data_IF_752868419095
#
_entry.id   IF_752868419095
#
_cell.length_a   1.000
_cell.length_b   1.000
_cell.length_c   1.000
_cell.angle_alpha   90.00
_cell.angle_beta   90.00
_cell.angle_gamma   90.00
#
_symmetry.space_group_name_H-M   'P 1'
#
loop_
_entity.id
_entity.type
_entity.pdbx_description
1 polymer ?
#
# COMPACT_ATOMS: atom_id res chain seq x y z
N UNK A 1 9.71 -20.71 -20.69
CA UNK A 1 10.42 -19.69 -19.63
C UNK A 1 9.55 -20.17 -18.55
N UNK A 2 9.94 -20.21 -16.82
CA UNK A 2 9.35 -20.44 -15.87
C UNK A 2 9.46 -18.69 -15.84
N UNK A 3 8.36 -18.34 -15.52
CA UNK A 3 8.20 -16.77 -14.92
C UNK A 3 8.71 -16.82 -13.27
N UNK A 4 9.59 -16.37 -13.66
CA UNK A 4 10.10 -16.07 -12.22
C UNK A 4 9.25 -15.18 -11.56
N UNK A 5 8.31 -15.20 -10.68
CA UNK A 5 7.60 -14.47 -10.01
C UNK A 5 8.79 -13.85 -9.29
N UNK A 6 9.09 -12.34 -9.15
CA UNK A 6 9.84 -11.69 -8.69
C UNK A 6 8.93 -11.33 -7.51
N UNK A 7 8.89 -12.45 -6.46
CA UNK A 7 8.21 -12.11 -4.97
C UNK A 7 8.75 -10.52 -4.41
N UNK A 8 8.12 -9.59 -3.72
CA UNK A 8 8.33 -9.10 -3.20
C UNK A 8 8.99 -8.97 -2.13
N UNK A 9 10.26 -8.98 -1.65
CA UNK A 9 11.07 -9.08 -0.80
C UNK A 9 10.71 -8.39 0.91
N UNK A 10 9.31 -8.56 0.89
CA UNK A 10 8.61 -7.75 2.42
C UNK A 10 7.76 -8.61 2.72
N UNK A 11 8.65 -8.70 4.09
CA UNK A 11 7.15 -9.76 4.90
C UNK A 11 6.16 -9.64 5.12
N UNK A 12 5.49 -10.46 5.23
CA UNK A 12 3.74 -10.17 5.21
C UNK A 12 3.81 -9.43 6.74
N UNK A 13 2.83 -8.47 6.99
CA UNK A 13 2.24 -8.36 7.77
C UNK A 13 1.27 -9.22 8.60
N UNK A 14 1.23 -9.57 10.18
CA UNK A 14 0.15 -10.01 10.85
C UNK A 14 -0.99 -9.45 10.98
N UNK A 15 -0.79 -8.17 11.31
CA UNK A 15 -2.00 -7.43 11.80
C UNK A 15 -2.07 -5.85 10.88
N UNK A 16 -3.27 -5.47 10.69
CA UNK A 16 -2.89 -3.46 9.77
C UNK A 16 -3.62 -3.69 8.31
N UNK A 17 -2.87 -2.81 7.83
CA UNK A 17 -3.32 -2.57 6.40
C UNK A 17 -2.63 -2.50 5.46
N UNK A 18 -3.01 -2.82 4.32
CA UNK A 18 -2.35 -2.91 3.05
C UNK A 18 -2.99 -2.31 2.29
N UNK A 19 -2.57 -0.77 1.40
CA UNK A 19 -3.21 -0.24 0.54
C UNK A 19 -2.03 -0.44 -0.75
N UNK A 20 -2.25 -1.62 -1.74
CA UNK A 20 -1.98 -1.81 -3.29
C UNK A 20 -2.45 -1.20 -4.59
N UNK A 21 -1.61 -1.18 -5.37
CA UNK A 21 -2.47 -0.86 -6.41
C UNK A 21 -2.42 0.71 -7.10
N UNK A 22 -2.03 1.17 -5.82
CA UNK A 22 -1.50 2.87 -6.18
C UNK A 22 -1.08 3.03 -7.19
N UNK A 23 -1.30 4.02 -8.26
CA UNK A 23 -0.37 4.52 -9.25
C UNK A 23 1.41 5.21 -8.76
N UNK A 24 2.28 4.25 -9.73
CA UNK A 24 4.12 4.63 -9.01
C UNK A 24 3.93 6.12 -8.50
N UNK A 25 3.59 7.23 -8.98
CA UNK A 25 3.85 8.44 -9.31
C UNK A 25 3.07 9.02 -7.93
N UNK A 26 2.37 8.55 -7.30
CA UNK A 26 0.85 9.19 -6.10
C UNK A 26 1.32 8.51 -5.28
N UNK A 27 2.42 7.81 -4.85
CA UNK A 27 2.78 6.92 -3.80
C UNK A 27 3.15 7.42 -2.43
N UNK A 28 3.93 8.63 -2.59
CA UNK A 28 4.38 9.45 -1.67
C UNK A 28 3.24 10.38 -1.42
N UNK A 29 2.54 10.81 -1.98
CA UNK A 29 1.68 11.76 -1.88
C UNK A 29 -0.10 10.99 -1.06
N UNK A 30 -0.01 9.40 -1.66
CA UNK A 30 -0.67 8.61 -0.58
C UNK A 30 -0.34 8.53 0.95
N UNK A 31 1.26 7.94 0.99
CA UNK A 31 1.53 8.27 1.92
C UNK A 31 1.63 9.70 3.17
N UNK A 32 1.69 10.87 2.61
CA UNK A 32 1.69 12.12 3.23
C UNK A 32 0.26 12.25 3.58
N UNK A 33 -0.76 12.03 2.48
CA UNK A 33 -1.97 12.16 2.52
C UNK A 33 -2.75 11.40 3.74
N UNK A 34 -2.44 10.25 4.46
CA UNK A 34 -3.05 9.14 5.67
C UNK A 34 -1.51 9.52 6.48
N UNK A 35 -0.74 10.91 7.24
CA UNK A 35 0.24 11.50 7.72
C UNK A 35 0.96 10.20 8.50
N UNK A 36 1.40 9.07 7.06
CA UNK A 36 2.22 8.12 8.08
C UNK A 36 3.99 8.76 8.17
N UNK A 37 4.12 9.93 7.88
CA UNK A 37 5.40 10.23 8.06
C UNK A 37 5.55 10.10 10.05
N UNK A 38 4.32 10.81 10.47
CA UNK A 38 4.07 10.66 12.01
C UNK A 38 4.37 9.34 12.77
N UNK A 39 4.00 8.36 11.98
CA UNK A 39 3.53 6.79 12.68
C UNK A 39 4.57 6.16 13.37
N UNK A 40 4.41 5.84 14.54
CA UNK A 40 5.64 5.06 15.50
C UNK A 40 5.11 3.46 14.81
N UNK A 41 3.98 3.21 13.88
CA UNK A 41 3.84 1.75 13.59
C UNK A 41 4.95 1.20 12.70
N UNK A 42 5.26 0.08 12.17
CA UNK A 42 6.12 -0.53 11.46
C UNK A 42 5.66 -0.07 9.73
N UNK A 43 5.86 0.35 8.80
CA UNK A 43 5.36 0.49 7.40
C UNK A 43 6.41 -0.08 6.74
N UNK A 44 5.90 -0.70 5.36
CA UNK A 44 7.27 -0.95 4.15
C UNK A 44 6.34 -0.64 3.74
N UNK A 45 6.88 0.41 2.55
CA UNK A 45 6.40 1.18 1.38
C UNK A 45 7.24 0.79 0.48
N UNK A 46 6.60 0.46 -1.23
CA UNK A 46 7.50 0.01 -2.59
C UNK A 46 6.97 1.15 -3.40
N UNK A 47 7.72 1.30 -4.40
CA UNK A 47 6.94 2.11 -5.43
C UNK A 47 7.82 1.87 -6.92
N UNK A 48 6.81 1.88 -8.08
CA UNK A 48 7.95 1.50 -8.77
C UNK A 48 8.10 0.16 -9.59
N UNK A 49 7.25 -0.35 -8.77
CA UNK A 49 6.52 -2.03 -8.60
C UNK A 49 5.86 -2.25 -10.04
N UNK A 50 6.60 -3.74 -10.32
CA UNK A 50 5.34 -4.21 -11.87
C UNK A 50 4.43 -4.61 -11.57
N UNK A 51 2.98 -4.30 -12.05
CA UNK A 51 2.48 -4.50 -12.19
C UNK A 51 1.81 -4.56 -13.24
N UNK A 52 0.53 -5.40 -13.42
CA UNK A 52 -0.09 -6.06 -14.49
C UNK A 52 -1.46 -4.92 -14.91
N UNK A 53 -1.70 -4.09 -13.70
CA UNK A 53 -3.01 -3.47 -13.83
C UNK A 53 -2.49 -1.87 -14.50
N UNK A 54 -1.45 -1.88 -13.93
CA UNK A 54 -1.01 -0.07 -14.15
C UNK A 54 0.10 -0.13 -14.87
N UNK A 55 0.84 -1.31 -15.39
CA UNK A 55 2.26 -1.26 -15.71
C UNK A 55 3.22 -1.07 -14.57
N UNK A 56 3.47 0.30 -13.75
CA UNK A 56 3.99 0.40 -12.97
C UNK A 56 3.16 0.80 -11.06
N UNK A 57 2.86 0.23 -10.45
CA UNK A 57 2.63 0.36 -8.97
C UNK A 57 3.39 0.63 -7.84
N UNK A 58 2.60 1.67 -7.05
CA UNK A 58 2.93 1.50 -5.09
C UNK A 58 2.51 0.52 -4.84
N UNK A 59 2.97 0.30 -3.02
CA UNK A 59 2.20 -0.38 -2.27
C UNK A 59 2.74 -0.02 -0.90
N UNK A 60 1.65 0.04 -0.07
CA UNK A 60 1.89 0.53 1.63
C UNK A 60 1.41 -0.60 2.54
N UNK A 61 2.15 -0.88 3.18
CA UNK A 61 1.84 -2.10 4.20
C UNK A 61 1.63 -1.23 5.57
N UNK A 62 1.29 -1.26 6.66
CA UNK A 62 1.04 -0.55 7.68
C UNK A 62 0.60 -1.35 8.82
N UNK A 63 1.57 -1.70 10.03
CA UNK A 63 1.15 -2.78 11.06
C UNK A 63 0.28 -1.75 11.88
N UNK A 64 -0.67 -2.88 12.57
CA UNK A 64 -1.51 -2.53 13.54
C UNK A 64 -2.60 -1.37 13.08
N UNK A 65 -2.68 -0.68 12.18
CA UNK A 65 -3.38 0.49 11.55
C UNK A 65 -4.38 -0.35 10.56
N UNK A 66 -5.67 0.44 11.21
CA UNK A 66 -6.99 0.29 10.25
C UNK A 66 -7.32 1.50 10.25
N UNK A 67 -7.86 1.99 9.05
CA UNK A 67 -8.69 3.45 8.86
C UNK A 67 -9.74 3.74 8.84
N UNK A 68 -10.50 4.60 9.44
CA UNK A 68 -12.36 4.99 8.54
C UNK A 68 -12.29 5.13 7.74
N UNK A 69 -13.65 4.86 6.87
CA UNK A 69 -14.03 5.03 5.96
C UNK A 69 -13.39 6.58 5.26
N UNK A 70 -14.11 7.38 6.04
CA UNK A 70 -13.52 8.80 5.77
C UNK A 70 -11.71 9.60 5.81
N UNK A 71 -10.98 8.40 6.44
CA UNK A 71 -9.79 8.87 6.24
C UNK A 71 -9.18 8.18 5.08
N UNK A 72 -9.43 7.02 4.99
CA UNK A 72 -8.99 5.76 3.41
C UNK A 72 -9.89 6.75 2.02
N UNK A 73 -11.02 7.29 2.21
CA UNK A 73 -11.34 7.95 1.10
C UNK A 73 -11.06 8.88 -0.15
N UNK A 74 -10.15 9.44 1.07
CA UNK A 74 -9.22 10.90 0.32
C UNK A 74 -8.04 10.80 -0.44
N UNK A 75 -7.82 9.37 0.13
CA UNK A 75 -6.38 8.59 -1.09
C UNK A 75 -7.42 8.30 -2.64
N UNK A 76 -8.30 8.37 -2.73
CA UNK A 76 -9.61 8.08 -4.10
C UNK A 76 -9.33 9.41 -5.39
N UNK A 77 -8.68 10.44 -4.55
CA UNK A 77 -8.90 11.50 -5.21
C UNK A 77 -7.15 11.64 -6.05
N UNK A 78 -6.44 10.57 -5.71
CA UNK A 78 -5.04 10.52 -6.19
C UNK A 78 -4.52 8.81 -6.57
N UNK A 79 -5.50 8.33 -6.29
CA UNK A 79 -5.57 6.81 -6.24
C UNK A 79 -6.97 6.29 -6.53
N UNK A 80 -7.32 6.42 -7.26
CA UNK A 80 -8.77 5.77 -7.11
C UNK A 80 -9.26 3.84 -7.53
N UNK A 81 -8.03 3.54 -8.09
CA UNK A 81 -8.19 2.06 -8.20
C UNK A 81 -6.91 1.54 -7.25
N UNK A 82 -6.66 1.97 -6.49
CA UNK A 82 -6.36 1.31 -4.99
C UNK A 82 -7.09 0.49 -3.96
N UNK A 83 -6.62 -0.70 -4.01
CA UNK A 83 -7.05 -1.70 -3.12
C UNK A 83 -6.57 -1.49 -1.56
N UNK A 84 -7.73 -1.35 -0.47
CA UNK A 84 -7.46 -0.91 0.50
C UNK A 84 -7.96 -2.89 0.89
N UNK A 85 -6.48 -3.45 2.00
CA UNK A 85 -7.39 -4.62 2.84
C UNK A 85 -6.61 -4.88 4.28
N UNK A 86 -7.18 -5.07 4.59
CA UNK A 86 -7.13 -5.53 6.55
C UNK A 86 -6.72 -6.64 6.71
N UNK A 87 -5.82 -7.00 7.40
CA UNK A 87 -5.55 -8.17 7.77
C UNK A 87 -5.50 -8.23 9.21
N UNK A 88 -5.86 -9.56 9.99
CA UNK A 88 -6.35 -9.73 11.38
C UNK A 88 -5.68 -11.20 11.38
N UNK A 89 -4.67 -10.81 12.39
CA UNK A 89 -4.28 -12.33 13.06
C UNK A 89 -3.81 -13.46 12.28
N UNK A 90 -3.33 -13.18 10.67
CA UNK A 90 -2.42 -14.11 10.49
C UNK A 90 -1.06 -14.45 10.77
#
# INVERSE_FOLDING_TARGET
>A
MKNKRTELKVSAIRSGTVIDHIPAENTFRVFAMLNLESSTNHIYFGTNLESRKLGKKGIIKISNIFFRPEEISKIALVAPHATLIEIKDY
#
